data_IF_021612481154
#
_entry.id   IF_021612481154
#
_cell.length_a   1.000
_cell.length_b   1.000
_cell.length_c   1.000
_cell.angle_alpha   90.00
_cell.angle_beta   90.00
_cell.angle_gamma   90.00
#
_symmetry.space_group_name_H-M   'P 1'
#
loop_
_entity.id
_entity.type
_entity.pdbx_description
1 polymer ?
#
# COMPACT_ATOMS: atom_id res chain seq x y z
N UNK A 1 61.33 -3.21 -28.99
CA UNK A 1 60.74 -3.45 -27.65
C UNK A 1 60.28 -3.11 -26.38
N UNK A 2 61.64 -2.59 -26.02
CA UNK A 2 61.48 -1.77 -24.14
C UNK A 2 60.16 -0.84 -24.53
N UNK A 3 59.52 -0.52 -25.63
CA UNK A 3 58.91 1.05 -25.43
C UNK A 3 57.14 0.24 -25.27
N UNK A 4 57.19 -1.35 -26.01
CA UNK A 4 55.64 -1.44 -26.22
C UNK A 4 55.52 -2.32 -24.97
N UNK A 5 56.44 -2.71 -24.65
CA UNK A 5 55.99 -3.59 -23.10
C UNK A 5 55.52 -2.60 -22.39
N UNK A 6 55.85 -1.42 -21.89
CA UNK A 6 55.73 -0.35 -21.19
C UNK A 6 54.24 0.52 -21.54
N UNK A 7 53.74 0.37 -22.68
CA UNK A 7 52.24 0.76 -22.82
C UNK A 7 51.41 0.27 -22.49
N UNK A 8 51.72 -1.08 -22.61
CA UNK A 8 50.76 -2.74 -22.66
C UNK A 8 50.50 -2.46 -21.02
N UNK A 9 51.76 -2.29 -20.17
CA UNK A 9 51.86 -2.13 -18.64
C UNK A 9 50.58 -1.00 -17.98
N UNK A 10 50.74 0.14 -18.90
CA UNK A 10 50.24 1.26 -18.36
C UNK A 10 48.63 0.65 -18.81
N UNK A 11 48.61 0.29 -20.12
CA UNK A 11 46.86 0.05 -20.14
C UNK A 11 46.31 -0.87 -19.29
N UNK A 12 47.09 -1.56 -19.11
CA UNK A 12 46.34 -2.86 -17.85
C UNK A 12 46.20 -2.54 -16.48
N UNK A 13 47.31 -1.44 -16.21
CA UNK A 13 47.02 -0.79 -15.08
C UNK A 13 45.68 0.16 -14.91
N UNK A 14 45.28 0.91 -15.74
CA UNK A 14 44.10 1.40 -16.32
C UNK A 14 43.05 1.01 -16.63
N UNK A 15 42.74 -0.38 -17.09
CA UNK A 15 41.98 -1.37 -17.24
C UNK A 15 41.71 -1.90 -15.56
N UNK A 16 42.59 -2.26 -14.81
CA UNK A 16 42.29 -2.61 -13.51
C UNK A 16 41.64 -1.74 -12.31
N UNK A 17 42.37 0.03 -12.63
CA UNK A 17 41.43 0.84 -11.80
C UNK A 17 40.10 1.31 -12.24
N UNK A 18 39.97 1.24 -13.84
CA UNK A 18 38.16 1.24 -14.16
C UNK A 18 37.42 0.21 -13.23
N UNK A 19 38.36 -1.31 -13.47
CA UNK A 19 37.53 -2.62 -12.72
C UNK A 19 37.31 -2.76 -11.02
N UNK A 20 37.96 -1.74 -10.59
CA UNK A 20 38.25 -1.05 -9.11
C UNK A 20 36.73 -0.24 -9.13
N UNK A 21 36.60 0.76 -10.27
CA UNK A 21 35.86 1.97 -10.03
C UNK A 21 34.36 0.86 -10.34
N UNK A 22 34.69 0.35 -11.35
CA UNK A 22 33.44 -0.43 -11.45
C UNK A 22 32.43 -1.26 -10.03
N UNK A 23 34.01 -1.96 -9.47
CA UNK A 23 33.49 -2.77 -8.33
C UNK A 23 32.68 -2.10 -7.40
N UNK A 24 32.99 -0.95 -6.46
CA UNK A 24 32.96 0.08 -5.84
C UNK A 24 31.74 0.25 -6.33
N UNK A 25 30.97 1.09 -7.50
CA UNK A 25 29.81 1.57 -7.82
C UNK A 25 29.25 0.32 -7.63
N UNK A 26 29.10 -0.60 -8.28
CA UNK A 26 28.15 -2.11 -8.02
C UNK A 26 28.00 -2.50 -6.66
N UNK A 27 29.38 -2.35 -5.46
CA UNK A 27 29.26 -2.31 -3.97
C UNK A 27 27.73 -0.99 -3.69
N UNK A 28 28.55 -0.06 -4.15
CA UNK A 28 27.56 1.35 -3.26
C UNK A 28 26.38 1.18 -4.03
N UNK A 29 26.09 0.72 -5.18
CA UNK A 29 24.13 0.60 -5.83
C UNK A 29 23.80 -0.58 -5.24
N UNK A 30 24.53 -1.62 -4.87
CA UNK A 30 23.96 -3.04 -4.47
C UNK A 30 23.36 -2.24 -2.96
N UNK A 31 24.43 -1.89 -2.27
CA UNK A 31 24.56 -1.29 -0.76
C UNK A 31 22.88 -0.29 -0.93
N UNK A 32 22.90 0.60 -1.60
CA UNK A 32 21.78 1.34 -1.85
C UNK A 32 20.31 0.50 -2.01
N UNK A 33 20.48 -0.36 -3.05
CA UNK A 33 19.56 -1.30 -3.31
C UNK A 33 18.94 -2.24 -2.38
N UNK A 34 19.91 -2.52 -1.67
CA UNK A 34 19.53 -3.52 -0.66
C UNK A 34 19.27 -2.85 0.97
N UNK A 35 19.94 -1.43 1.30
CA UNK A 35 19.17 -1.04 2.46
C UNK A 35 18.60 0.19 2.30
N UNK A 36 17.38 -0.16 1.22
CA UNK A 36 15.77 0.22 1.25
C UNK A 36 15.18 0.43 2.20
N UNK A 37 15.87 0.52 3.50
CA UNK A 37 15.17 0.30 5.11
C UNK A 37 13.69 0.39 4.74
N UNK A 38 12.79 -0.13 5.44
CA UNK A 38 11.14 -0.25 5.15
C UNK A 38 11.14 0.93 6.20
N UNK A 39 10.55 2.02 5.26
CA UNK A 39 10.67 3.27 6.20
C UNK A 39 9.84 3.29 6.79
N UNK A 40 9.87 4.08 8.43
CA UNK A 40 8.49 4.14 9.30
C UNK A 40 7.55 4.97 8.52
N UNK A 41 6.53 4.15 8.66
CA UNK A 41 4.62 4.52 8.17
C UNK A 41 5.33 6.04 8.59
N UNK A 42 5.00 6.45 7.32
CA UNK A 42 5.07 7.99 7.63
C UNK A 42 3.99 8.80 7.35
N UNK A 43 3.99 9.68 7.48
CA UNK A 43 2.26 11.02 7.71
C UNK A 43 2.49 11.36 6.68
N UNK A 44 3.18 10.93 5.51
CA UNK A 44 3.20 10.93 4.10
C UNK A 44 2.24 9.87 3.78
N UNK A 45 2.72 8.73 4.07
CA UNK A 45 1.96 7.44 3.69
C UNK A 45 0.20 7.65 4.05
N UNK A 46 -0.21 7.81 5.38
CA UNK A 46 -1.24 8.05 5.83
C UNK A 46 -2.18 9.11 4.85
N UNK A 47 -1.50 10.40 4.54
CA UNK A 47 -2.14 11.24 3.54
C UNK A 47 -2.56 11.03 2.15
N UNK A 48 -1.62 9.86 1.58
CA UNK A 48 -1.75 9.27 0.47
C UNK A 48 -2.50 7.86 0.42
N UNK A 49 -2.53 7.12 1.55
CA UNK A 49 -4.00 6.18 1.56
C UNK A 49 -5.16 7.31 1.88
N UNK A 50 -4.90 7.98 2.39
CA UNK A 50 -6.49 8.91 2.52
C UNK A 50 -7.26 9.60 0.96
N UNK A 51 -6.39 9.79 0.05
CA UNK A 51 -6.49 10.40 -0.62
C UNK A 51 -6.87 9.31 -1.80
N UNK A 52 -5.94 8.16 -2.08
CA UNK A 52 -6.61 6.84 -2.55
C UNK A 52 -7.70 6.09 -2.21
N UNK A 53 -7.94 6.31 -0.81
CA UNK A 53 -8.92 5.54 -0.44
C UNK A 53 -10.60 6.90 -0.84
N UNK A 54 -9.92 7.91 -0.49
CA UNK A 54 -11.19 9.36 -1.29
C UNK A 54 -11.66 9.15 -2.54
N UNK A 55 -10.91 8.94 -3.57
CA UNK A 55 -10.93 8.77 -5.23
C UNK A 55 -12.08 7.78 -5.59
N UNK A 56 -11.24 6.37 -5.34
CA UNK A 56 -11.49 4.91 -4.98
C UNK A 56 -13.53 5.62 -4.15
N UNK A 57 -13.47 5.63 -2.87
CA UNK A 57 -14.55 5.43 -2.80
C UNK A 57 -15.52 6.72 -3.48
N UNK A 58 -15.56 7.63 -4.01
CA UNK A 58 -16.24 8.80 -4.37
C UNK A 58 -16.45 8.30 -6.16
N UNK A 59 -15.57 7.42 -6.66
CA UNK A 59 -16.03 7.08 -7.77
C UNK A 59 -16.80 5.74 -7.99
N UNK A 60 -16.96 4.77 -6.69
CA UNK A 60 -17.42 4.13 -6.34
C UNK A 60 -19.00 4.22 -5.80
N UNK A 61 -19.20 5.27 -5.00
CA UNK A 61 -20.14 5.99 -4.40
C UNK A 61 -21.52 6.33 -5.55
N UNK A 62 -20.50 7.36 -6.50
CA UNK A 62 -21.17 7.98 -7.69
C UNK A 62 -21.69 6.85 -8.58
N UNK A 63 -21.23 5.68 -8.74
CA UNK A 63 -21.74 5.22 -9.60
C UNK A 63 -23.50 4.38 -9.93
N UNK A 64 -23.93 4.79 -8.92
CA UNK A 64 -25.88 4.92 -9.11
C UNK A 64 -26.16 3.43 -8.44
N UNK A 65 -25.46 2.24 -8.57
CA UNK A 65 -25.67 0.82 -8.32
C UNK A 65 -25.68 0.46 -7.12
N UNK A 66 -25.45 1.52 -5.96
CA UNK A 66 -24.83 1.41 -4.43
C UNK A 66 -26.71 1.32 -3.42
N UNK A 67 -27.11 2.06 -4.24
CA UNK A 67 -28.11 1.80 -3.35
C UNK A 67 -28.66 0.39 -3.63
N UNK A 68 -29.22 0.15 -4.79
CA UNK A 68 -30.06 -1.14 -4.90
C UNK A 68 -28.82 -2.53 -4.69
N UNK A 69 -27.75 -2.61 -4.48
CA UNK A 69 -26.55 -2.92 -4.19
C UNK A 69 -26.72 -3.34 -2.36
N UNK A 70 -27.02 -2.06 -1.59
CA UNK A 70 -26.87 -1.99 -0.59
C UNK A 70 -28.46 -2.63 -0.04
N UNK A 71 -29.47 -2.27 -0.55
CA UNK A 71 -30.77 -2.94 -0.37
C UNK A 71 -30.67 -4.78 -0.54
N UNK A 72 -30.25 -4.92 -1.51
CA UNK A 72 -30.72 -6.59 -2.05
C UNK A 72 -29.39 -7.31 -0.93
N UNK A 73 -28.27 -6.99 -0.06
CA UNK A 73 -27.37 -7.43 0.52
C UNK A 73 -27.97 -8.47 1.93
N UNK A 74 -27.62 -9.23 1.83
CA UNK A 74 -28.35 -10.36 3.22
C UNK A 74 -26.93 -9.73 4.10
N UNK A 75 -27.17 -10.65 5.51
CA UNK A 75 -26.15 -10.24 6.61
C UNK A 75 -25.14 -11.23 6.36
N UNK A 76 -25.27 -12.12 5.81
CA UNK A 76 -23.82 -12.96 5.59
C UNK A 76 -22.92 -12.67 4.75
N UNK A 77 -23.50 -11.77 3.66
CA UNK A 77 -22.95 -10.97 2.41
C UNK A 77 -21.84 -10.30 3.37
N UNK A 78 -22.97 -9.31 4.21
CA UNK A 78 -21.90 -8.26 4.66
C UNK A 78 -20.54 -8.86 5.35
N UNK A 79 -21.12 -9.79 6.25
CA UNK A 79 -19.73 -10.39 7.16
C UNK A 79 -18.69 -11.19 5.82
N UNK A 80 -18.93 -11.35 5.03
CA UNK A 80 -18.25 -11.86 3.70
C UNK A 80 -17.36 -10.76 3.24
N UNK A 81 -18.21 -9.24 3.25
CA UNK A 81 -17.71 -8.14 2.72
C UNK A 81 -16.72 -7.50 4.03
N UNK A 82 -17.15 -8.06 4.93
CA UNK A 82 -16.05 -7.32 6.08
C UNK A 82 -14.84 -8.34 6.23
N UNK A 83 -14.82 -9.54 5.78
CA UNK A 83 -13.40 -11.22 5.83
C UNK A 83 -13.39 -10.53 4.86
N UNK A 84 -13.01 -10.52 3.61
CA UNK A 84 -12.46 -10.10 2.69
C UNK A 84 -11.85 -8.55 3.02
N UNK A 85 -12.86 -7.83 3.39
CA UNK A 85 -11.62 -6.91 3.06
C UNK A 85 -10.73 -6.95 4.23
N UNK A 86 -10.81 -7.09 5.46
CA UNK A 86 -9.36 -7.72 6.28
C UNK A 86 -8.55 -8.53 5.65
N UNK A 87 -8.90 -9.58 5.19
CA UNK A 87 -7.99 -10.61 3.98
C UNK A 87 -7.00 -9.58 3.32
N UNK A 88 -7.70 -9.03 2.34
CA UNK A 88 -7.09 -7.94 1.42
C UNK A 88 -6.13 -7.06 2.31
N UNK A 89 -6.09 -6.06 3.25
CA UNK A 89 -5.34 -5.31 3.62
C UNK A 89 -4.14 -5.87 4.59
N UNK A 90 -4.75 -7.28 5.18
CA UNK A 90 -3.77 -8.31 5.58
C UNK A 90 -2.91 -8.67 4.75
N UNK A 91 -3.19 -9.28 4.22
CA UNK A 91 -2.06 -9.53 2.50
C UNK A 91 -1.70 -8.49 1.94
N UNK A 92 -1.85 -7.38 1.66
CA UNK A 92 -1.44 -6.14 1.31
C UNK A 92 -0.14 -5.75 2.38
N UNK A 93 -0.55 -5.66 3.89
CA UNK A 93 0.62 -5.51 5.10
C UNK A 93 1.42 -6.57 5.05
N UNK A 94 0.98 -7.97 5.14
CA UNK A 94 2.34 -9.20 4.83
C UNK A 94 2.97 -9.12 3.45
N UNK A 95 2.28 -8.86 2.50
CA UNK A 95 3.44 -8.88 1.30
C UNK A 95 4.30 -7.59 0.96
N UNK A 96 3.56 -6.29 1.27
CA UNK A 96 4.14 -5.33 1.14
C UNK A 96 4.72 -4.57 2.17
N UNK A 97 4.83 -4.67 3.46
CA UNK A 97 5.15 -4.26 4.62
C UNK A 97 6.40 -5.44 5.63
N UNK A 98 5.78 -6.87 5.40
CA UNK A 98 6.49 -7.62 6.32
C UNK A 98 7.33 -8.28 5.97
N UNK A 99 7.40 -8.71 4.49
CA UNK A 99 8.02 -9.77 3.45
C UNK A 99 9.66 -9.06 3.42
N UNK A 100 9.49 -8.03 3.75
CA UNK A 100 10.75 -7.01 3.64
C UNK A 100 11.62 -6.44 4.58
N UNK A 101 11.46 -7.56 5.95
CA UNK A 101 11.95 -6.57 7.19
C UNK A 101 12.86 -7.78 7.62
N UNK A 102 14.18 -7.69 7.52
CA UNK A 102 15.47 -8.27 7.43
C UNK A 102 15.53 -9.04 9.20
N UNK A 103 14.76 -8.56 10.14
CA UNK A 103 15.21 -8.65 11.41
C UNK A 103 13.33 -8.83 11.91
N UNK A 104 13.31 -10.00 12.02
CA UNK A 104 11.81 -10.03 12.54
C UNK A 104 11.67 -10.26 13.68
N UNK A 105 12.84 -10.47 14.57
CA UNK A 105 13.15 -10.63 16.01
C UNK A 105 12.43 -9.13 16.79
N UNK A 106 13.11 -7.70 15.85
CA UNK A 106 13.17 -6.65 16.78
C UNK A 106 11.33 -6.01 16.25
N UNK A 107 10.97 -6.19 15.98
CA UNK A 107 9.24 -6.11 15.22
C UNK A 107 8.60 -7.11 15.47
N UNK A 108 7.56 -7.49 16.11
CA UNK A 108 6.54 -8.38 16.26
C UNK A 108 6.03 -7.86 15.11
N UNK A 109 5.29 -9.04 14.16
CA UNK A 109 4.42 -8.97 13.14
C UNK A 109 3.27 -8.59 13.72
N UNK A 110 2.40 -8.73 14.97
CA UNK A 110 1.23 -8.50 15.30
C UNK A 110 1.12 -6.85 15.30
N UNK A 111 2.17 -6.19 16.28
CA UNK A 111 2.35 -4.77 16.67
C UNK A 111 1.94 -4.10 15.37
N UNK A 112 3.15 -4.59 14.06
CA UNK A 112 2.97 -3.67 12.99
C UNK A 112 1.57 -3.96 11.99
N UNK A 113 1.20 -4.99 11.99
CA UNK A 113 -0.06 -5.40 11.31
C UNK A 113 -1.05 -4.47 11.91
N UNK A 114 -1.71 -4.79 13.00
CA UNK A 114 -2.65 -4.05 13.54
C UNK A 114 -2.71 -2.44 13.49
N UNK A 115 -1.11 -1.86 13.75
CA UNK A 115 -1.13 -0.24 13.60
C UNK A 115 -1.64 0.17 12.47
N UNK A 116 -1.19 -0.86 11.20
CA UNK A 116 -1.46 -0.59 9.59
C UNK A 116 -2.58 -0.83 9.96
N UNK A 117 -3.11 -1.58 9.91
CA UNK A 117 -4.59 -2.30 9.51
C UNK A 117 -5.44 -1.09 10.08
N UNK A 118 -5.20 -1.06 11.49
CA UNK A 118 -6.29 -0.18 12.17
C UNK A 118 -6.19 1.85 11.40
N UNK A 119 -4.98 1.39 11.32
CA UNK A 119 -5.34 3.05 10.27
C UNK A 119 -5.69 3.34 8.93
N UNK A 120 -5.54 2.19 8.50
CA UNK A 120 -6.28 2.05 7.05
C UNK A 120 -7.59 1.91 7.47
N UNK A 121 -8.24 0.94 8.08
CA UNK A 121 -9.24 0.71 7.88
C UNK A 121 -10.33 1.78 8.51
N UNK A 122 -9.85 2.47 9.95
CA UNK A 122 -10.70 3.64 10.43
C UNK A 122 -10.38 5.09 8.92
N UNK A 123 -9.26 4.62 8.36
CA UNK A 123 -9.34 5.93 7.40
C UNK A 123 -10.65 5.97 6.16
N UNK A 124 -10.17 4.69 5.93
CA UNK A 124 -11.76 3.76 4.83
C UNK A 124 -13.27 4.31 5.58
N UNK A 125 -13.35 4.07 6.68
CA UNK A 125 -14.55 4.11 6.97
C UNK A 125 -15.02 5.27 7.89
N UNK A 126 -14.13 6.41 8.09
CA UNK A 126 -14.57 7.53 8.20
C UNK A 126 -14.64 7.99 6.81
N UNK A 127 -13.76 7.94 5.76
CA UNK A 127 -13.94 8.45 4.18
C UNK A 127 -16.03 7.90 3.89
N UNK A 128 -15.52 6.56 3.97
CA UNK A 128 -17.06 5.83 3.81
C UNK A 128 -18.42 6.65 4.66
N UNK A 129 -18.24 7.16 5.67
CA UNK A 129 -19.47 7.83 6.64
C UNK A 129 -19.39 9.31 6.06
N UNK A 130 -18.58 9.44 5.91
CA UNK A 130 -18.70 11.24 5.31
C UNK A 130 -19.52 11.61 3.71
N UNK A 131 -19.45 10.20 3.33
CA UNK A 131 -19.58 10.02 1.80
C UNK A 131 -20.85 9.62 1.60
N UNK A 132 -21.05 9.01 2.17
CA UNK A 132 -22.85 8.43 2.66
C UNK A 132 -23.52 9.90 3.36
N UNK A 133 -22.66 10.72 4.25
CA UNK A 133 -23.62 11.42 4.36
C UNK A 133 -23.94 12.68 3.64
N UNK A 134 -22.45 13.51 3.15
CA UNK A 134 -22.94 14.18 1.85
C UNK A 134 -23.17 14.00 0.68
N UNK A 135 -23.02 12.78 0.19
CA UNK A 135 -24.20 12.35 -1.03
C UNK A 135 -25.60 12.00 -0.59
N UNK A 136 -25.84 12.35 0.64
CA UNK A 136 -27.20 11.73 0.55
C UNK A 136 -28.02 10.61 0.70
N UNK A 137 -27.06 9.40 1.18
CA UNK A 137 -27.40 8.29 0.53
C UNK A 137 -28.20 7.40 1.62
N UNK A 138 -27.95 8.11 3.18
CA UNK A 138 -28.93 7.58 4.17
C UNK A 138 -30.25 7.76 3.63
N UNK A 139 -30.77 9.01 2.87
CA UNK A 139 -32.24 9.19 2.78
C UNK A 139 -32.19 8.43 1.64
N UNK A 140 -31.92 7.85 0.86
CA UNK A 140 -32.10 7.43 -0.11
C UNK A 140 -32.33 5.73 0.13
N UNK A 141 -31.23 5.05 1.11
CA UNK A 141 -31.25 4.11 1.32
C UNK A 141 -32.54 3.56 2.33
N UNK A 142 -33.00 4.60 3.48
CA UNK A 142 -34.61 4.98 4.43
C UNK A 142 -34.25 4.35 5.62
N UNK A 143 -33.60 3.20 5.55
CA UNK A 143 -33.47 2.29 6.65
C UNK A 143 -31.98 2.66 7.34
N UNK A 144 -31.79 2.77 8.49
CA UNK A 144 -30.69 2.68 9.34
C UNK A 144 -29.41 1.26 9.09
N UNK A 145 -30.28 0.17 9.03
CA UNK A 145 -29.59 -1.39 8.68
C UNK A 145 -29.04 -0.91 7.61
N UNK A 146 -29.91 -0.60 6.18
CA UNK A 146 -29.59 -0.71 4.95
C UNK A 146 -28.43 0.40 4.72
N UNK A 147 -28.25 1.35 5.71
CA UNK A 147 -27.36 2.66 5.13
C UNK A 147 -25.86 1.72 5.92
N UNK A 148 -26.14 1.00 7.40
CA UNK A 148 -24.90 0.58 7.56
C UNK A 148 -24.08 -0.40 6.61
N UNK A 149 -24.69 -0.95 5.78
CA UNK A 149 -24.82 -1.85 4.48
C UNK A 149 -23.48 -0.86 3.62
N UNK A 150 -24.04 -0.37 2.78
CA UNK A 150 -23.72 0.79 2.21
C UNK A 150 -22.21 1.66 2.62
N UNK A 151 -22.37 1.50 3.99
CA UNK A 151 -21.28 2.38 4.50
C UNK A 151 -20.28 1.40 4.49
N UNK A 152 -20.51 -0.37 4.44
CA UNK A 152 -19.14 -1.38 4.59
C UNK A 152 -18.82 -1.51 2.80
N UNK A 153 -19.71 -1.45 1.97
CA UNK A 153 -19.37 -1.88 1.05
C UNK A 153 -18.26 -0.44 0.36
N UNK A 154 -18.75 0.70 0.50
CA UNK A 154 -18.06 1.98 0.65
C UNK A 154 -16.16 1.44 1.14
N UNK A 155 -16.83 0.79 2.42
CA UNK A 155 -15.03 0.68 3.06
C UNK A 155 -14.74 -0.21 2.77
N UNK A 156 -15.01 -1.37 1.51
CA UNK A 156 -14.18 -1.72 1.15
C UNK A 156 -13.53 -1.41 0.11
N UNK A 157 -14.24 -0.60 -0.73
CA UNK A 157 -13.49 0.25 -2.25
C UNK A 157 -12.84 1.13 -1.13
N UNK A 158 -12.66 1.72 -0.39
CA UNK A 158 -11.86 2.48 -0.31
C UNK A 158 -10.50 1.66 0.79
N UNK A 159 -10.74 0.85 1.08
CA UNK A 159 -9.62 0.16 1.93
C UNK A 159 -8.97 -0.73 1.02
N UNK A 160 -9.18 -0.93 -0.56
CA UNK A 160 -8.83 -0.87 -1.84
C UNK A 160 -8.14 0.06 -1.86
N UNK A 161 -8.92 1.23 -2.09
CA UNK A 161 -8.08 2.70 -2.44
C UNK A 161 -6.89 3.25 -1.45
N UNK A 162 -7.03 2.82 -0.42
CA UNK A 162 -6.28 2.95 0.46
C UNK A 162 -4.74 2.36 0.32
N UNK A 163 -4.60 0.97 0.05
CA UNK A 163 -3.81 0.20 -0.50
C UNK A 163 -2.83 0.56 -1.53
N UNK A 164 -3.72 1.02 -2.64
CA UNK A 164 -3.17 1.34 -4.41
C UNK A 164 -1.43 2.36 -3.87
N UNK A 165 -1.51 3.10 -3.39
CA UNK A 165 -0.68 4.21 -2.86
C UNK A 165 0.55 3.08 -2.30
N UNK A 166 0.35 2.60 -1.37
CA UNK A 166 1.40 1.70 -0.97
C UNK A 166 2.41 0.62 -2.20
N UNK A 167 1.04 0.02 -2.65
CA UNK A 167 1.66 -0.57 -3.78
C UNK A 167 2.35 -0.04 -5.02
N UNK A 168 1.89 1.13 -5.29
CA UNK A 168 2.50 2.11 -6.21
C UNK A 168 3.82 2.43 -5.77
N UNK A 169 4.36 3.14 -4.65
CA UNK A 169 5.89 3.37 -3.91
C UNK A 169 7.18 2.07 -4.07
N UNK A 170 6.51 0.83 -4.20
CA UNK A 170 7.39 -0.11 -4.82
C UNK A 170 7.74 -0.66 -5.77
N UNK A 171 7.03 0.38 -7.20
CA UNK A 171 7.88 0.24 -8.23
C UNK A 171 8.85 1.79 -8.36
#
# INVERSE_FOLDING_TARGET
MKKQKKSVIKEIEKEEKELEEVKENLAFMRSKLLDKRPSHFSRRDIINAFFGALIISLTFALKGGLVDTAISLNTFHIEAIIAFTFLILVAEIYFIGYSRVEDKRLRPFGQFLTKRLVTLYVISLSIALILVYLLNINERVGDFHNTMKAVVIITMAGAIGSAVPNLLKQY
#
